data_IF_927819236729
#
_entry.id   IF_927819236729
#
_cell.length_a   1.000
_cell.length_b   1.000
_cell.length_c   1.000
_cell.angle_alpha   90.00
_cell.angle_beta   90.00
_cell.angle_gamma   90.00
#
_symmetry.space_group_name_H-M   'P 1'
#
loop_
_entity.id
_entity.type
_entity.pdbx_description
1 polymer ?
#
# COMPACT_ATOMS: atom_id res chain seq x y z
N UNK A 1 26.20 9.55 25.49
CA UNK A 1 24.73 10.43 26.22
C UNK A 1 23.46 9.32 25.48
N UNK A 2 22.59 8.46 26.30
CA UNK A 2 21.55 8.14 26.06
C UNK A 2 20.48 9.54 25.66
N UNK A 3 20.02 9.37 24.71
CA UNK A 3 18.75 10.47 24.74
C UNK A 3 17.32 9.53 25.73
N UNK A 4 17.13 10.75 26.42
CA UNK A 4 16.00 10.30 27.41
C UNK A 4 14.57 9.68 26.74
N UNK A 5 14.55 8.66 27.17
CA UNK A 5 13.21 7.76 26.53
C UNK A 5 12.00 8.32 26.56
N UNK A 6 11.79 9.37 25.64
CA UNK A 6 10.77 10.52 25.30
C UNK A 6 9.63 9.73 25.24
N UNK A 7 9.07 9.26 26.05
CA UNK A 7 7.42 8.59 26.16
C UNK A 7 6.77 9.78 25.11
N UNK A 8 6.33 9.87 23.93
CA UNK A 8 5.33 10.39 23.29
C UNK A 8 4.20 10.96 24.28
N UNK A 9 4.46 11.88 25.04
CA UNK A 9 2.88 12.81 26.23
C UNK A 9 2.10 13.15 25.09
N UNK A 10 0.93 12.75 24.47
CA UNK A 10 0.03 13.52 24.06
C UNK A 10 -0.78 13.93 25.01
N UNK A 11 -1.28 15.00 25.14
CA UNK A 11 -2.05 15.79 25.71
C UNK A 11 -3.90 15.48 25.32
N UNK A 12 -3.96 14.81 24.60
CA UNK A 12 -4.98 14.72 23.76
C UNK A 12 -5.40 13.17 23.25
N UNK A 13 -6.61 12.60 23.21
CA UNK A 13 -6.52 11.02 22.51
C UNK A 13 -6.57 11.36 20.67
N UNK A 14 -6.23 12.47 20.40
CA UNK A 14 -6.20 12.67 18.96
C UNK A 14 -5.04 13.52 18.54
N UNK A 15 -4.32 13.41 17.64
CA UNK A 15 -3.05 13.68 17.34
C UNK A 15 -2.97 13.79 15.74
N UNK A 16 -3.13 15.28 15.19
CA UNK A 16 -2.60 15.83 14.01
C UNK A 16 -1.77 14.69 13.22
N UNK A 17 -1.49 14.33 12.42
CA UNK A 17 -0.72 14.09 11.17
C UNK A 17 -0.55 14.66 10.08
N UNK A 18 0.74 15.24 9.69
CA UNK A 18 0.96 15.92 8.65
C UNK A 18 2.09 15.40 7.78
N UNK A 19 1.90 15.50 6.92
CA UNK A 19 3.23 14.71 5.64
C UNK A 19 4.61 15.83 6.25
N UNK A 20 5.60 14.93 6.28
CA UNK A 20 7.43 15.49 6.43
C UNK A 20 7.69 14.94 5.49
N UNK A 21 7.43 16.53 4.31
CA UNK A 21 8.10 16.21 3.34
C UNK A 21 9.84 16.93 3.08
N UNK A 22 10.67 15.92 2.24
CA UNK A 22 11.77 15.44 1.76
C UNK A 22 12.60 15.46 0.76
N UNK A 23 12.79 16.42 -0.05
CA UNK A 23 12.96 16.81 -1.16
C UNK A 23 14.03 15.45 -1.85
N UNK A 24 14.90 14.63 -1.04
CA UNK A 24 15.58 13.87 -1.22
C UNK A 24 15.01 12.15 -0.86
N UNK A 25 14.39 11.87 0.03
CA UNK A 25 13.42 10.96 0.19
C UNK A 25 12.31 10.54 -0.74
N UNK A 26 11.87 12.07 -0.91
CA UNK A 26 10.86 11.70 -2.32
C UNK A 26 11.08 11.00 -3.54
N UNK A 27 12.34 11.17 -3.84
CA UNK A 27 13.31 10.65 -5.16
C UNK A 27 13.81 9.23 -4.85
N UNK A 28 14.41 9.47 -3.67
CA UNK A 28 15.72 8.05 -3.53
C UNK A 28 15.11 6.96 -2.23
N UNK A 29 13.97 7.41 -1.42
CA UNK A 29 13.45 6.57 -0.40
C UNK A 29 12.57 5.53 -0.94
N UNK A 30 12.36 4.58 -0.26
CA UNK A 30 11.84 3.62 -0.42
C UNK A 30 10.05 3.87 0.65
N UNK A 31 8.77 3.33 -0.33
CA UNK A 31 7.72 3.66 0.61
C UNK A 31 7.75 2.96 1.38
N UNK A 32 7.07 3.41 2.71
CA UNK A 32 7.10 2.61 4.17
C UNK A 32 6.35 1.09 3.80
N UNK A 33 5.63 1.08 2.26
CA UNK A 33 4.45 -0.69 1.98
C UNK A 33 4.88 -0.90 0.67
N UNK A 34 6.66 -0.75 1.17
CA UNK A 34 7.43 -1.23 -0.23
C UNK A 34 7.35 -3.18 0.48
N UNK A 35 8.19 -4.00 -0.52
CA UNK A 35 8.60 -4.92 0.05
C UNK A 35 10.27 -5.13 0.66
N UNK A 36 11.03 -3.86 0.72
CA UNK A 36 11.99 -3.00 0.73
C UNK A 36 11.93 -2.96 2.26
N UNK A 37 11.00 -2.17 2.62
CA UNK A 37 10.85 -1.63 4.34
C UNK A 37 10.27 -2.77 4.87
N UNK A 38 9.63 -3.83 4.49
CA UNK A 38 9.08 -4.96 5.16
C UNK A 38 9.91 -5.86 5.58
N UNK A 39 11.01 -6.34 4.42
CA UNK A 39 12.13 -6.97 4.49
C UNK A 39 13.33 -6.70 5.61
N UNK A 40 13.56 -5.53 4.98
CA UNK A 40 14.67 -4.75 5.87
C UNK A 40 14.36 -3.94 7.10
N UNK A 41 13.58 -2.80 6.89
CA UNK A 41 13.44 -1.96 8.15
C UNK A 41 12.92 -3.11 9.38
N UNK A 42 11.88 -3.73 9.25
CA UNK A 42 11.15 -4.39 9.66
C UNK A 42 11.82 -4.85 11.23
N UNK A 43 13.12 -5.66 10.89
CA UNK A 43 13.61 -5.94 11.96
C UNK A 43 14.41 -5.07 13.21
N UNK A 44 14.54 -3.79 12.53
CA UNK A 44 15.15 -2.61 13.01
C UNK A 44 13.91 -1.76 13.92
N UNK A 45 12.72 -1.66 12.80
CA UNK A 45 12.05 -0.83 13.21
C UNK A 45 11.15 -1.19 15.04
N UNK A 46 10.63 -2.78 14.38
CA UNK A 46 9.46 -3.79 15.25
C UNK A 46 8.42 -3.51 14.15
N UNK A 47 7.35 -4.51 14.43
CA UNK A 47 6.39 -4.57 14.21
C UNK A 47 5.50 -3.60 13.98
N UNK A 48 4.65 -3.15 14.94
CA UNK A 48 3.79 -1.78 15.66
C UNK A 48 4.62 -0.58 15.00
N UNK A 49 6.01 -0.23 14.99
CA UNK A 49 6.22 1.27 14.10
C UNK A 49 6.48 0.78 12.53
N UNK A 50 6.21 -0.36 12.01
CA UNK A 50 6.25 -0.87 10.63
C UNK A 50 4.63 -0.48 10.03
N UNK A 51 4.06 -0.96 10.60
CA UNK A 51 2.85 -1.30 10.46
C UNK A 51 1.82 0.29 10.66
N UNK A 52 2.30 1.49 11.43
CA UNK A 52 1.92 2.56 11.81
C UNK A 52 2.46 3.54 10.92
N UNK A 53 3.79 3.34 10.21
CA UNK A 53 4.21 4.19 9.25
C UNK A 53 3.56 3.62 8.26
N UNK A 54 2.97 2.39 7.45
CA UNK A 54 2.43 2.07 6.28
C UNK A 54 0.77 2.51 6.43
N UNK A 55 0.44 2.58 7.30
CA UNK A 55 -1.21 3.11 7.59
C UNK A 55 -0.96 4.83 7.35
N UNK A 56 0.28 5.40 7.98
CA UNK A 56 0.22 6.62 7.80
C UNK A 56 0.21 7.32 6.40
N UNK A 57 1.14 6.50 5.79
CA UNK A 57 1.83 6.43 4.35
C UNK A 57 0.56 6.22 3.75
N UNK A 58 -0.44 4.89 3.90
CA UNK A 58 -1.70 5.30 3.12
C UNK A 58 -2.50 6.10 2.68
N UNK A 59 -2.86 6.57 4.03
CA UNK A 59 -3.67 7.67 4.99
C UNK A 59 -3.49 9.32 4.16
N UNK A 60 -1.95 9.21 4.21
CA UNK A 60 -1.25 10.58 3.68
C UNK A 60 -1.35 10.56 2.05
N UNK A 61 -1.62 9.70 1.01
CA UNK A 61 -2.07 9.50 0.25
C UNK A 61 -3.38 9.78 -0.15
N UNK A 62 -4.13 9.42 0.53
CA UNK A 62 -5.67 9.66 0.56
C UNK A 62 -5.84 10.90 0.54
N UNK A 63 -4.99 11.68 1.35
CA UNK A 63 -5.36 12.88 2.66
C UNK A 63 -4.29 13.84 2.72
N UNK A 64 -2.80 14.28 1.38
CA UNK A 64 -1.93 15.03 1.40
C UNK A 64 -2.02 15.99 2.15
N UNK A 65 -2.79 16.80 2.54
CA UNK A 65 -2.73 17.97 3.79
C UNK A 65 -2.55 17.14 5.13
N UNK A 66 -2.53 15.94 5.15
CA UNK A 66 -2.47 15.28 7.07
C UNK A 66 -3.85 15.56 7.19
N UNK A 67 -4.41 14.28 8.47
CA UNK A 67 -5.48 14.25 9.17
C UNK A 67 -5.37 14.28 10.66
N UNK A 68 -6.62 13.84 11.06
CA UNK A 68 -6.74 13.39 12.63
C UNK A 68 -6.35 11.93 12.73
N UNK A 69 -5.57 11.22 13.89
CA UNK A 69 -6.07 10.11 13.86
C UNK A 69 -5.67 9.58 15.56
N UNK A 70 -6.88 9.78 15.33
CA UNK A 70 -7.76 8.84 17.09
C UNK A 70 -6.90 7.29 17.54
N UNK A 71 -6.27 7.90 18.53
CA UNK A 71 -4.84 7.11 18.65
C UNK A 71 -5.53 5.78 19.38
N UNK A 72 -6.44 5.91 20.30
CA UNK A 72 -7.08 4.30 20.77
C UNK A 72 -7.70 3.64 19.55
N UNK A 73 -8.33 3.77 18.62
CA UNK A 73 -9.03 3.57 17.58
C UNK A 73 -8.18 3.12 16.92
N UNK A 74 -7.05 3.34 16.48
CA UNK A 74 -5.62 3.17 15.44
C UNK A 74 -4.95 1.86 16.18
N UNK A 75 -5.01 1.61 17.59
CA UNK A 75 -4.44 1.21 18.10
C UNK A 75 -4.83 -0.20 18.05
N UNK A 76 -6.30 -0.35 18.37
CA UNK A 76 -7.25 -1.92 18.24
C UNK A 76 -7.25 -2.05 16.72
N UNK A 77 -7.10 -1.13 15.73
CA UNK A 77 -7.11 -1.57 14.19
C UNK A 77 -6.44 -2.17 14.12
N UNK A 78 -5.10 -1.91 14.83
CA UNK A 78 -3.73 -2.48 14.54
C UNK A 78 -3.70 -3.92 15.39
N UNK A 79 -4.57 -4.36 15.65
CA UNK A 79 -4.36 -5.64 16.80
C UNK A 79 -3.92 -5.46 18.34
N UNK A 80 -3.12 -4.09 18.86
CA UNK A 80 -2.81 -4.08 19.96
C UNK A 80 -3.95 -3.44 20.90
N UNK A 81 -3.09 -4.42 22.25
CA UNK A 81 -3.44 -3.84 23.34
C UNK A 81 -3.97 -2.17 23.50
N UNK A 82 -5.27 -2.13 24.03
CA UNK A 82 -5.39 -0.78 24.58
C UNK A 82 -5.32 0.11 25.80
N UNK A 83 -4.92 -1.33 26.83
CA UNK A 83 -4.91 -1.94 28.55
C UNK A 83 -3.77 -1.31 28.49
N UNK A 84 -3.12 -0.28 28.67
CA UNK A 84 -2.29 0.48 29.53
C UNK A 84 -1.47 2.11 29.32
N UNK A 85 -2.39 3.01 30.22
CA UNK A 85 -1.77 3.92 30.46
C UNK A 85 -0.96 4.77 29.36
N UNK A 86 0.30 5.79 29.81
CA UNK A 86 0.99 6.39 28.98
C UNK A 86 2.43 5.63 28.07
N UNK A 87 2.42 4.09 28.55
CA UNK A 87 2.91 3.27 27.63
C UNK A 87 2.84 2.27 26.60
N UNK A 88 1.80 2.58 25.87
CA UNK A 88 0.84 1.30 25.36
C UNK A 88 1.82 1.07 23.92
N UNK A 89 1.79 -0.17 23.43
CA UNK A 89 2.74 -0.39 22.57
C UNK A 89 2.24 0.64 21.09
N UNK A 90 1.24 1.12 21.04
CA UNK A 90 1.09 2.00 20.14
C UNK A 90 1.78 3.09 19.96
N UNK A 91 1.87 3.86 21.20
CA UNK A 91 2.86 4.82 21.81
C UNK A 91 4.22 4.62 21.70
N UNK A 92 4.55 3.28 21.98
CA UNK A 92 5.85 2.78 21.73
C UNK A 92 6.73 3.02 20.47
N UNK A 93 5.43 2.32 19.24
CA UNK A 93 5.80 2.39 18.15
C UNK A 93 6.16 3.60 17.37
N UNK A 94 5.16 4.80 18.00
CA UNK A 94 5.40 6.11 17.61
C UNK A 94 6.65 6.47 17.74
N UNK A 95 6.96 6.44 19.15
CA UNK A 95 7.85 7.22 19.72
C UNK A 95 9.30 6.62 19.09
N UNK A 96 9.68 5.26 18.84
CA UNK A 96 10.33 4.71 18.20
C UNK A 96 10.42 5.34 16.55
N UNK A 97 9.57 5.41 16.00
CA UNK A 97 9.48 5.83 14.41
C UNK A 97 10.09 7.39 14.58
N UNK A 98 9.96 8.36 15.82
CA UNK A 98 10.27 9.44 16.42
C UNK A 98 12.03 9.32 16.15
N UNK A 99 12.61 8.13 16.97
CA UNK A 99 13.89 7.89 17.60
C UNK A 99 14.59 7.25 16.24
N UNK A 100 13.93 7.01 15.00
CA UNK A 100 14.64 6.54 13.71
C UNK A 100 14.23 8.10 13.05
N UNK A 101 14.15 8.94 13.25
CA UNK A 101 13.63 10.26 12.39
C UNK A 101 12.61 9.68 11.65
N UNK A 102 11.90 9.40 11.31
CA UNK A 102 10.78 9.03 10.50
C UNK A 102 9.51 9.66 10.93
N UNK A 103 9.64 10.34 12.54
CA UNK A 103 8.45 10.90 12.45
C UNK A 103 9.29 12.21 13.59
N UNK A 104 8.85 13.26 13.48
CA UNK A 104 8.75 14.26 14.38
C UNK A 104 7.30 15.13 15.20
N UNK A 105 7.39 15.37 16.48
CA UNK A 105 6.70 16.23 17.17
C UNK A 105 6.86 17.91 16.69
N UNK A 106 5.67 18.79 16.43
CA UNK A 106 5.66 19.45 15.57
C UNK A 106 4.66 20.14 16.39
N UNK A 107 4.76 21.33 17.72
CA UNK A 107 4.08 21.59 18.67
C UNK A 107 4.08 20.48 19.42
N UNK A 108 2.33 20.72 19.78
CA UNK A 108 2.41 19.99 20.67
C UNK A 108 1.01 18.31 20.55
N UNK A 109 1.08 18.86 19.75
CA UNK A 109 -0.70 17.69 19.15
C UNK A 109 -0.48 17.36 17.68
N UNK A 110 0.73 17.60 17.43
CA UNK A 110 0.36 17.80 15.60
C UNK A 110 2.14 16.26 15.35
N UNK A 111 2.07 15.70 14.56
CA UNK A 111 3.02 14.72 14.34
C UNK A 111 3.87 14.70 12.50
N UNK A 112 4.65 15.15 12.57
CA UNK A 112 4.73 15.29 10.63
C UNK A 112 5.91 13.83 10.28
N UNK A 113 5.23 13.19 9.75
CA UNK A 113 5.71 11.54 9.70
C UNK A 113 6.61 11.63 8.15
N UNK A 114 7.43 10.95 7.54
CA UNK A 114 8.08 10.68 6.69
C UNK A 114 7.11 9.65 6.26
N UNK A 115 6.55 9.71 4.29
CA UNK A 115 6.07 8.41 3.90
C UNK A 115 6.89 7.63 3.48
N UNK A 116 7.89 7.77 3.25
CA UNK A 116 9.45 7.09 2.82
C UNK A 116 10.34 7.29 3.57
N UNK A 117 10.91 6.36 3.25
CA UNK A 117 12.33 5.46 4.23
C UNK A 117 13.45 5.42 3.53
N UNK A 118 14.87 6.07 3.69
CA UNK A 118 16.07 5.92 3.35
C UNK A 118 16.13 4.31 3.24
N UNK A 119 17.14 3.99 2.14
CA UNK A 119 17.75 2.79 2.67
C UNK A 119 18.81 2.36 3.50
N UNK A 120 18.63 1.61 4.27
CA UNK A 120 19.38 1.41 5.61
C UNK A 120 20.91 1.14 5.27
N UNK A 121 21.56 2.02 6.50
CA UNK A 121 22.89 2.46 6.50
C UNK A 121 23.25 0.82 6.52
N UNK A 122 25.11 0.98 6.38
CA UNK A 122 26.26 0.12 6.58
C UNK A 122 25.72 -0.74 8.25
N UNK A 123 25.67 0.40 9.00
CA UNK A 123 26.08 -0.04 10.14
C UNK A 123 24.37 -0.74 10.92
N UNK A 124 23.19 -0.35 10.27
CA UNK A 124 21.61 -1.07 10.53
C UNK A 124 21.98 -2.35 9.44
N UNK A 125 22.28 -2.55 8.55
CA UNK A 125 23.33 -3.60 8.27
C UNK A 125 23.47 -4.51 8.72
N UNK A 126 24.53 -4.03 9.04
CA UNK A 126 25.50 -5.02 10.50
C UNK A 126 24.81 -5.69 11.10
N UNK A 127 23.76 -4.82 11.77
CA UNK A 127 23.40 -5.64 12.55
C UNK A 127 22.09 -6.33 12.60
N UNK A 128 21.89 -6.32 11.74
CA UNK A 128 20.62 -7.20 10.84
C UNK A 128 21.09 -9.24 11.32
N UNK A 129 20.34 -10.11 11.14
CA UNK A 129 20.51 -11.63 11.14
C UNK A 129 20.96 -11.53 9.84
N UNK A 130 22.44 -12.43 9.96
CA UNK A 130 23.23 -12.97 8.91
C UNK A 130 21.92 -13.07 7.29
N UNK A 131 21.09 -14.31 7.46
CA UNK A 131 19.94 -14.53 5.95
C UNK A 131 19.65 -12.99 5.59
N UNK A 132 19.82 -12.04 6.35
CA UNK A 132 18.87 -10.93 5.59
C UNK A 132 19.83 -10.31 5.42
N UNK A 133 21.26 -9.71 6.10
CA UNK A 133 22.43 -9.42 5.10
C UNK A 133 22.56 -9.44 3.79
N UNK A 134 22.53 -11.07 3.96
CA UNK A 134 22.91 -11.76 2.41
C UNK A 134 21.71 -11.71 1.43
N UNK A 135 20.35 -11.65 1.73
CA UNK A 135 19.47 -11.02 1.08
C UNK A 135 19.76 -9.85 0.89
N UNK A 136 19.39 -8.77 1.31
CA UNK A 136 19.69 -7.22 1.87
C UNK A 136 21.21 -6.76 0.35
N UNK A 137 21.79 -7.79 0.35
CA UNK A 137 23.21 -7.44 -0.98
C UNK A 137 22.49 -8.20 -2.33
N UNK A 138 21.80 -9.15 -2.21
CA UNK A 138 21.82 -9.87 -3.40
C UNK A 138 20.33 -8.45 -4.02
N UNK A 139 20.00 -8.13 -2.96
CA UNK A 139 18.69 -7.25 -3.68
C UNK A 139 19.84 -5.82 -3.95
N UNK A 140 20.55 -5.39 -3.34
CA UNK A 140 21.26 -3.88 -3.65
C UNK A 140 21.87 -4.54 -5.09
N UNK A 141 22.38 -5.97 -5.55
CA UNK A 141 23.26 -6.17 -6.88
C UNK A 141 22.19 -5.86 -7.79
N UNK A 142 21.02 -6.83 -7.30
CA UNK A 142 19.45 -6.81 -8.55
C UNK A 142 19.24 -5.40 -8.89
N UNK A 143 19.02 -4.26 -7.53
CA UNK A 143 19.16 -3.03 -7.69
C UNK A 143 20.27 -2.25 -8.63
N UNK A 144 21.47 -2.09 -8.85
CA UNK A 144 22.24 -1.99 -9.04
C UNK A 144 22.41 -2.26 -11.06
N UNK A 145 21.74 -3.54 -11.51
CA UNK A 145 21.84 -4.23 -12.33
C UNK A 145 20.38 -3.62 -13.13
N UNK A 146 19.59 -3.06 -12.66
CA UNK A 146 18.24 -2.70 -12.75
C UNK A 146 17.33 -1.21 -12.00
N UNK A 147 18.46 0.18 -12.27
CA UNK A 147 17.85 0.91 -11.25
C UNK A 147 16.79 1.81 -11.44
N UNK A 148 17.20 2.12 -12.95
CA UNK A 148 16.56 3.85 -13.66
C UNK A 148 15.47 3.00 -14.94
N UNK A 149 15.85 2.23 -15.92
CA UNK A 149 15.36 2.12 -17.22
C UNK A 149 14.18 1.75 -16.65
N UNK A 150 13.92 0.61 -15.53
CA UNK A 150 12.79 -0.09 -15.69
C UNK A 150 11.84 1.16 -14.63
N UNK A 151 12.05 1.93 -13.88
CA UNK A 151 11.17 3.22 -13.49
C UNK A 151 10.87 4.35 -14.52
N UNK A 152 11.95 4.42 -15.51
CA UNK A 152 12.10 5.19 -16.50
C UNK A 152 10.68 4.34 -17.27
N UNK A 153 10.55 3.03 -17.85
CA UNK A 153 9.97 2.40 -18.79
C UNK A 153 8.62 2.28 -17.92
N UNK A 154 8.29 2.36 -17.35
CA UNK A 154 6.79 2.05 -16.41
C UNK A 154 6.04 3.33 -16.62
N UNK A 155 7.13 4.46 -16.10
CA UNK A 155 6.58 5.88 -16.92
C UNK A 155 6.05 6.32 -18.02
N UNK A 156 7.16 5.97 -19.15
CA UNK A 156 7.10 5.88 -20.28
C UNK A 156 5.87 5.04 -21.00
N UNK A 157 5.22 3.84 -20.54
CA UNK A 157 4.10 3.30 -21.00
C UNK A 157 3.01 4.02 -20.42
N UNK A 158 2.68 3.93 -19.14
CA UNK A 158 1.89 4.95 -18.90
C UNK A 158 0.89 6.43 -19.28
N UNK A 159 2.05 7.36 -20.12
CA UNK A 159 2.33 8.36 -20.54
C UNK A 159 1.66 7.91 -22.12
N UNK A 160 2.21 7.08 -22.41
CA UNK A 160 1.98 6.33 -24.05
C UNK A 160 0.21 6.27 -23.83
N UNK A 161 -0.12 5.18 -22.59
CA UNK A 161 -1.40 4.79 -22.58
C UNK A 161 -2.27 5.72 -22.51
N UNK A 162 -2.01 6.95 -21.98
CA UNK A 162 -2.62 8.14 -21.72
C UNK A 162 -3.18 9.19 -22.90
N UNK A 163 -1.78 9.19 -23.75
CA UNK A 163 -1.64 9.53 -24.96
C UNK A 163 -2.51 9.17 -26.27
N UNK A 164 -2.52 7.65 -25.70
CA UNK A 164 -3.32 7.13 -26.93
C UNK A 164 -4.78 6.81 -26.18
N UNK A 165 -5.33 6.60 -25.30
CA UNK A 165 -6.71 7.06 -24.49
C UNK A 165 -7.14 7.89 -25.23
N UNK A 166 -6.41 9.78 -25.12
CA UNK A 166 -6.97 10.65 -25.03
C UNK A 166 -6.93 10.89 -27.25
N UNK A 167 -6.73 9.41 -28.16
CA UNK A 167 -6.96 9.28 -29.32
C UNK A 167 -5.80 10.30 -30.38
N UNK A 168 -4.46 10.61 -29.60
CA UNK A 168 -3.75 10.52 -30.27
C UNK A 168 -2.96 9.83 -30.74
N UNK A 169 -2.46 10.20 -32.27
CA UNK A 169 -1.99 9.36 -33.01
C UNK A 169 -0.47 9.00 -33.03
N UNK A 170 0.16 7.92 -33.12
CA UNK A 170 1.21 7.28 -33.12
C UNK A 170 2.60 7.90 -33.20
N UNK A 171 2.40 9.23 -34.19
CA UNK A 171 3.57 9.74 -34.67
C UNK A 171 3.90 11.02 -33.63
N UNK A 172 2.07 11.67 -32.86
CA UNK A 172 2.42 12.25 -32.22
C UNK A 172 2.86 11.98 -30.43
N UNK A 173 2.37 10.52 -30.51
CA UNK A 173 2.85 9.84 -29.24
C UNK A 173 4.18 9.90 -29.06
N UNK A 174 4.99 9.32 -30.14
CA UNK A 174 6.09 9.25 -29.82
C UNK A 174 6.92 10.28 -30.06
N UNK A 175 6.27 11.31 -30.40
CA UNK A 175 7.15 13.30 -30.71
C UNK A 175 6.68 13.32 -29.00
N UNK A 176 5.73 12.97 -28.65
CA UNK A 176 5.51 13.83 -27.45
C UNK A 176 6.54 13.26 -26.23
N UNK A 177 6.44 12.01 -26.15
CA UNK A 177 7.40 11.02 -25.43
C UNK A 177 9.02 11.63 -25.92
N UNK A 178 9.69 11.72 -26.82
CA UNK A 178 11.06 12.14 -27.26
C UNK A 178 11.18 13.81 -26.49
N UNK A 179 9.77 14.77 -26.33
CA UNK A 179 9.90 16.08 -26.19
C UNK A 179 10.06 16.01 -24.38
N UNK A 180 9.52 14.94 -23.90
CA UNK A 180 10.02 14.71 -22.60
C UNK A 180 11.36 14.01 -21.92
N UNK A 181 11.81 14.18 -22.89
CA UNK A 181 13.38 13.27 -23.14
C UNK A 181 13.47 12.04 -22.68
N UNK A 182 12.65 11.37 -23.16
CA UNK A 182 12.42 9.31 -23.64
C UNK A 182 13.08 8.91 -24.49
N UNK A 183 13.97 7.88 -24.43
CA UNK A 183 14.79 7.74 -25.15
C UNK A 183 14.33 7.26 -26.42
N UNK A 184 14.07 7.00 -27.82
CA UNK A 184 13.51 6.68 -28.58
C UNK A 184 13.32 5.26 -28.87
N UNK A 185 13.80 4.39 -28.00
CA UNK A 185 13.47 3.12 -27.96
C UNK A 185 12.71 2.74 -26.50
N UNK A 186 12.63 3.54 -25.80
CA UNK A 186 11.59 3.52 -24.88
C UNK A 186 10.24 4.46 -24.71
N UNK A 187 10.35 4.93 -25.86
CA UNK A 187 8.96 5.38 -26.75
C UNK A 187 8.28 4.44 -27.42
N UNK A 188 9.25 3.92 -28.21
CA UNK A 188 8.43 3.08 -29.44
C UNK A 188 8.17 1.93 -28.40
N UNK A 189 8.72 1.30 -27.58
CA UNK A 189 8.31 -0.18 -26.18
C UNK A 189 7.09 0.41 -26.13
N UNK A 190 6.87 1.73 -25.42
CA UNK A 190 5.84 2.41 -24.86
C UNK A 190 4.47 2.57 -25.22
N UNK A 191 4.69 3.15 -26.59
CA UNK A 191 3.38 3.06 -27.52
C UNK A 191 2.81 1.66 -27.81
N UNK A 192 3.93 0.67 -28.39
CA UNK A 192 3.87 -0.92 -28.59
C UNK A 192 3.00 -1.52 -27.46
N UNK A 193 3.16 -1.20 -26.16
CA UNK A 193 2.68 -1.75 -25.01
C UNK A 193 1.21 -1.28 -24.84
N UNK A 194 1.22 0.15 -25.12
CA UNK A 194 -0.26 0.61 -24.89
C UNK A 194 -0.73 0.47 -25.82
N UNK A 195 -0.82 0.12 -27.01
CA UNK A 195 -1.71 -0.74 -28.47
C UNK A 195 -1.95 -1.99 -27.86
N UNK A 196 -1.26 -2.42 -27.33
CA UNK A 196 -1.28 -3.63 -27.16
C UNK A 196 -2.32 -4.06 -26.02
N UNK A 197 -2.08 -3.21 -24.64
CA UNK A 197 -2.60 -2.68 -23.57
C UNK A 197 -4.82 -2.52 -23.98
N UNK A 198 -4.84 -1.87 -24.92
CA UNK A 198 -5.81 -1.17 -25.56
C UNK A 198 -6.92 -2.16 -26.51
N UNK A 199 -6.07 -3.34 -27.11
CA UNK A 199 -6.37 -4.09 -27.73
C UNK A 199 -7.15 -5.23 -26.79
N UNK A 200 -5.95 -5.54 -25.62
CA UNK A 200 -6.48 -6.19 -24.91
C UNK A 200 -7.42 -5.95 -23.60
N UNK A 201 -8.25 -4.75 -24.17
CA UNK A 201 -9.46 -4.13 -22.97
C UNK A 201 -10.39 -5.60 -23.39
N UNK A 202 -11.65 -6.16 -22.12
CA UNK A 202 -11.90 -7.48 -21.92
C UNK A 202 -12.69 -7.33 -23.35
N UNK A 203 -12.90 -8.85 -24.04
CA UNK A 203 -13.92 -8.78 -24.52
C UNK A 203 -15.46 -8.83 -23.94
N UNK A 204 -16.21 -7.84 -24.63
CA UNK A 204 -17.92 -7.14 -24.62
C UNK A 204 -17.98 -7.96 -23.25
N UNK A 205 -18.61 -7.37 -22.26
CA UNK A 205 -19.82 -7.37 -21.74
C UNK A 205 -20.88 -7.85 -22.58
N UNK A 206 -21.52 -9.49 -21.98
CA UNK A 206 -22.55 -9.69 -23.10
C UNK A 206 -23.84 -8.98 -22.41
N UNK A 207 -24.38 -8.61 -24.04
CA UNK A 207 -25.75 -8.48 -23.87
C UNK A 207 -26.43 -8.94 -22.92
N UNK A 208 -27.01 -7.54 -22.01
CA UNK A 208 -27.77 -7.91 -20.76
C UNK A 208 -29.25 -9.03 -21.29
N UNK A 209 -29.14 -9.73 -20.69
CA UNK A 209 -30.32 -11.11 -20.39
C UNK A 209 -31.72 -10.30 -19.66
N UNK A 210 -32.29 -10.44 -20.96
CA UNK A 210 -33.50 -10.21 -21.08
C UNK A 210 -34.05 -10.96 -19.48
N UNK A 211 -34.22 -10.17 -18.59
CA UNK A 211 -35.60 -10.84 -17.24
C UNK A 211 -36.28 -12.15 -17.78
N UNK A 212 -35.89 -13.87 -17.21
CA UNK A 212 -37.17 -14.62 -17.11
C UNK A 212 -38.34 -13.94 -16.57
N UNK A 213 -39.76 -14.22 -17.12
CA UNK A 213 -40.90 -13.72 -16.27
C UNK A 213 -40.58 -14.77 -15.37
N UNK A 214 -41.93 -14.47 -14.43
CA UNK A 214 -41.86 -15.40 -13.42
C UNK A 214 -42.21 -17.03 -13.61
N UNK A 215 -41.96 -17.51 -13.06
CA UNK A 215 -42.02 -19.10 -12.76
C UNK A 215 -43.31 -19.56 -13.03
N UNK A 216 -43.50 -20.52 -13.79
CA UNK A 216 -44.93 -21.24 -13.22
C UNK A 216 -44.92 -22.41 -12.60
N UNK A 217 -45.82 -22.50 -11.70
CA UNK A 217 -45.95 -23.74 -10.10
C UNK A 217 -45.47 -25.16 -11.02
N UNK A 218 -45.22 -25.62 -10.45
CA UNK A 218 -45.31 -27.34 -10.32
C UNK A 218 -46.56 -28.16 -10.33
N UNK A 219 -46.76 -28.80 -11.05
CA UNK A 219 -48.14 -29.59 -10.49
C UNK A 219 -48.43 -30.07 -9.50
N UNK A 220 -49.04 -30.67 -8.65
CA UNK A 220 -49.84 -31.60 -7.45
C UNK A 220 -49.42 -32.52 -7.73
N UNK A 221 -48.91 -33.54 -6.74
CA UNK A 221 -48.52 -34.82 -6.63
C UNK A 221 -50.10 -35.65 -5.95
N UNK A 222 -49.70 -36.67 -6.49
CA UNK A 222 -50.94 -37.33 -6.39
C UNK A 222 -51.32 -38.33 -4.82
N UNK A 223 -52.19 -38.09 -4.26
CA UNK A 223 -52.66 -38.21 -2.86
C UNK A 223 -52.28 -39.98 -2.98
N UNK A 224 -52.11 -40.44 -1.93
CA UNK A 224 -51.55 -41.72 -1.17
C UNK A 224 -52.60 -42.41 -0.59
N UNK A 225 -53.41 -43.55 -1.10
CA UNK A 225 -54.42 -43.54 -0.48
C UNK A 225 -54.40 -44.56 0.63
N UNK A 226 -55.24 -43.85 1.67
CA UNK A 226 -56.13 -44.74 3.07
C UNK A 226 -55.92 -46.32 2.86
N UNK A 227 -54.81 -46.48 3.94
CA UNK A 227 -55.47 -48.41 4.22
C UNK A 227 -55.01 -48.11 5.53
N UNK A 228 -56.06 -48.67 6.24
CA UNK A 228 -56.16 -48.95 7.48
C UNK A 228 -54.88 -50.00 7.96
N UNK A 229 -55.04 -50.01 9.31
CA UNK A 229 -55.09 -50.93 10.35
C UNK A 229 -54.15 -49.98 11.95
N UNK A 230 -54.90 -49.86 12.81
CA UNK A 230 -55.10 -50.84 13.57
C UNK A 230 -54.56 -51.21 15.07
N UNK A 231 -54.25 -50.67 15.90
CA UNK A 231 -53.77 -51.25 17.26
C UNK A 231 -52.64 -50.92 17.75
N UNK A 232 -52.76 -50.07 18.79
CA UNK A 232 -51.79 -49.93 20.08
C UNK A 232 -53.00 -51.22 21.17
N UNK A 233 -52.46 -51.34 22.59
CA UNK A 233 -50.84 -51.10 23.55
C UNK A 233 -50.48 -52.15 23.65
N UNK A 234 -49.17 -51.87 24.83
CA UNK A 234 -48.73 -51.13 25.85
C UNK A 234 -47.40 -51.05 25.90
#
# INVERSE_FOLDING_TARGET
MSLPNQYLTLPTDVIRIEPWLDPVLDKLGHDARSAYVERFWLPILGPTTTLFLRRVAHELENQPNGFDLQVLPTASALGLGVSGGRNTPFLRGMARAAKFKLARLVGHDTLAVQAKLPPLTRTQIERLPAHIRDEHAVWQDEARRTPDVEQLRRRARRLALSLVELGETDEQVEQQLHRWKIHPALAHDALRWAHERRGAAPAAAPPSSRQPGPRPEPPAAPRPDLIRSSGAPR
#
